data_IF_783603003286
#
_entry.id   IF_783603003286
#
_cell.length_a   1.000
_cell.length_b   1.000
_cell.length_c   1.000
_cell.angle_alpha   90.00
_cell.angle_beta   90.00
_cell.angle_gamma   90.00
#
_symmetry.space_group_name_H-M   'P 1'
#
loop_
_entity.id
_entity.type
_entity.pdbx_description
1 polymer ?
#
# COMPACT_ATOMS: atom_id res chain seq x y z
N UNK A 1 -22.60 -42.68 7.79
CA UNK A 1 -23.13 -41.64 6.57
C UNK A 1 -24.51 -41.36 7.54
N UNK A 2 -25.56 -42.19 7.96
CA UNK A 2 -27.01 -41.07 8.08
C UNK A 2 -27.04 -40.77 9.55
N UNK A 3 -26.22 -40.68 10.64
CA UNK A 3 -26.04 -39.57 11.65
C UNK A 3 -25.76 -37.95 11.26
N UNK A 4 -24.39 -38.29 10.63
CA UNK A 4 -24.73 -36.41 9.86
C UNK A 4 -25.82 -35.66 9.05
N UNK A 5 -26.19 -36.47 8.09
CA UNK A 5 -27.45 -36.39 7.74
C UNK A 5 -28.57 -36.06 8.23
N UNK A 6 -28.80 -36.99 9.58
CA UNK A 6 -29.51 -36.50 10.16
C UNK A 6 -29.52 -35.38 11.31
N UNK A 7 -28.27 -35.44 11.70
CA UNK A 7 -27.87 -34.02 12.41
C UNK A 7 -28.31 -32.61 12.07
N UNK A 8 -28.04 -32.59 10.38
CA UNK A 8 -27.91 -31.46 9.87
C UNK A 8 -29.03 -31.58 9.47
N UNK A 9 -30.45 -31.83 8.96
CA UNK A 9 -31.68 -31.78 9.17
C UNK A 9 -32.18 -31.37 10.22
N UNK A 10 -32.23 -32.27 11.61
CA UNK A 10 -32.19 -31.36 12.57
C UNK A 10 -31.79 -29.66 12.87
N UNK A 11 -30.68 -29.51 12.95
CA UNK A 11 -29.85 -28.36 12.97
C UNK A 11 -30.71 -27.47 12.13
N UNK A 12 -30.92 -27.81 10.48
CA UNK A 12 -31.61 -26.65 9.86
C UNK A 12 -33.26 -26.55 10.27
N UNK A 13 -34.16 -27.43 10.69
CA UNK A 13 -35.12 -27.61 11.30
C UNK A 13 -35.54 -26.64 12.45
N UNK A 14 -34.03 -26.96 13.40
CA UNK A 14 -34.06 -25.96 14.68
C UNK A 14 -33.44 -24.28 14.57
N UNK A 15 -32.53 -24.06 13.50
CA UNK A 15 -32.39 -22.66 12.91
C UNK A 15 -33.51 -22.09 12.42
N UNK A 16 -34.57 -23.11 11.32
CA UNK A 16 -35.69 -22.21 10.92
C UNK A 16 -36.84 -22.13 12.11
N UNK A 17 -36.92 -23.35 13.50
CA UNK A 17 -37.78 -22.81 14.37
C UNK A 17 -37.75 -21.46 15.13
N UNK A 18 -36.47 -21.41 15.45
CA UNK A 18 -36.05 -20.36 16.36
C UNK A 18 -35.43 -19.06 15.64
N UNK A 19 -35.94 -18.50 14.41
CA UNK A 19 -35.68 -17.22 13.35
C UNK A 19 -35.06 -16.30 14.26
N UNK A 20 -35.42 -16.06 15.36
CA UNK A 20 -34.84 -14.35 15.96
C UNK A 20 -33.65 -14.71 16.72
N UNK A 21 -33.48 -15.52 17.40
CA UNK A 21 -32.50 -16.14 18.37
C UNK A 21 -31.05 -16.14 17.27
N UNK A 22 -31.96 -17.10 16.20
CA UNK A 22 -30.53 -17.41 15.13
C UNK A 22 -29.96 -16.23 13.98
N UNK A 23 -31.01 -15.60 13.48
CA UNK A 23 -30.73 -14.16 12.66
C UNK A 23 -29.57 -13.09 13.88
N UNK A 24 -29.97 -13.29 15.02
CA UNK A 24 -29.30 -12.02 16.06
C UNK A 24 -27.92 -12.94 16.40
N UNK A 25 -27.82 -14.39 16.50
CA UNK A 25 -26.87 -14.99 16.82
C UNK A 25 -25.59 -14.82 15.11
N UNK A 26 -26.57 -14.58 13.82
CA UNK A 26 -25.78 -14.61 12.73
C UNK A 26 -25.26 -13.34 12.21
N UNK A 27 -25.87 -12.38 12.70
CA UNK A 27 -25.63 -10.52 12.43
C UNK A 27 -24.85 -10.54 12.92
N UNK A 28 -24.72 -10.65 14.57
CA UNK A 28 -23.45 -10.65 15.81
C UNK A 28 -22.21 -10.72 15.02
N UNK A 29 -22.37 -12.20 14.78
CA UNK A 29 -20.77 -13.15 14.01
C UNK A 29 -20.09 -12.51 12.90
N UNK A 30 -21.25 -12.02 11.94
CA UNK A 30 -20.79 -11.56 10.89
C UNK A 30 -20.37 -10.21 10.83
N UNK A 31 -20.50 -8.69 11.61
CA UNK A 31 -20.74 -7.95 11.66
C UNK A 31 -18.85 -7.71 12.37
N UNK A 32 -19.13 -8.93 13.86
CA UNK A 32 -17.88 -9.13 14.09
C UNK A 32 -16.61 -9.37 13.29
N UNK A 33 -16.65 -10.39 12.03
CA UNK A 33 -16.00 -10.95 11.59
C UNK A 33 -15.27 -10.12 10.38
N UNK A 34 -16.43 -9.28 9.41
CA UNK A 34 -16.66 -8.19 8.34
C UNK A 34 -15.47 -6.98 9.18
N UNK A 35 -15.97 -6.16 10.35
CA UNK A 35 -15.13 -5.80 11.14
C UNK A 35 -13.64 -5.85 11.34
N UNK A 36 -13.09 -7.37 11.81
CA UNK A 36 -12.06 -7.48 11.53
C UNK A 36 -11.16 -8.32 10.60
N UNK A 37 -11.98 -8.47 9.73
CA UNK A 37 -11.48 -8.71 7.68
C UNK A 37 -11.12 -7.73 7.90
N UNK A 38 -11.36 -6.37 7.70
CA UNK A 38 -11.28 -4.91 7.49
C UNK A 38 -10.58 -5.09 7.71
N UNK A 39 -10.17 -4.54 9.43
CA UNK A 39 -9.19 -3.71 9.62
C UNK A 39 -7.64 -4.17 9.36
N UNK A 40 -7.91 -6.34 9.45
CA UNK A 40 -6.82 -7.18 8.99
C UNK A 40 -5.75 -6.70 7.74
N UNK A 41 -6.76 -6.51 6.82
CA UNK A 41 -6.90 -6.04 5.12
C UNK A 41 -6.00 -4.90 4.97
N UNK A 42 -6.55 -3.87 5.87
CA UNK A 42 -5.71 -2.67 5.83
C UNK A 42 -4.10 -2.66 6.39
N UNK A 43 -4.31 -3.46 7.60
CA UNK A 43 -3.04 -3.21 8.86
C UNK A 43 -1.96 -4.42 7.82
N UNK A 44 -2.32 -5.40 6.70
CA UNK A 44 -1.60 -5.79 5.92
C UNK A 44 -0.92 -4.77 4.87
N UNK A 45 -1.96 -4.14 4.24
CA UNK A 45 -1.81 -3.57 2.94
C UNK A 45 -0.93 -1.86 3.53
N UNK A 46 -0.65 -1.75 4.99
CA UNK A 46 0.00 -1.11 5.44
C UNK A 46 1.60 -1.65 5.64
N UNK A 47 1.67 -2.61 5.89
CA UNK A 47 2.85 -3.24 7.11
C UNK A 47 3.45 -4.00 5.36
N UNK A 48 3.04 -4.07 4.23
CA UNK A 48 3.82 -4.76 2.28
C UNK A 48 4.00 -3.34 2.09
N UNK A 49 3.07 -2.46 2.07
CA UNK A 49 3.96 -0.38 2.03
C UNK A 49 5.27 -0.59 2.61
N UNK A 50 5.50 -0.73 3.84
CA UNK A 50 7.34 0.06 4.70
C UNK A 50 8.23 -1.08 3.84
N UNK A 51 8.04 -2.32 3.40
CA UNK A 51 9.13 -3.08 3.21
C UNK A 51 9.72 -2.93 2.10
N UNK A 52 10.78 -2.01 1.59
CA UNK A 52 11.92 -1.49 0.86
C UNK A 52 12.73 -3.00 1.05
N UNK A 53 12.95 -4.23 -0.11
CA UNK A 53 14.07 -5.39 0.23
C UNK A 53 15.17 -4.93 0.07
N UNK A 54 15.75 -4.00 -0.28
CA UNK A 54 16.63 -3.39 -0.61
C UNK A 54 18.18 -3.81 -0.17
N UNK A 55 19.24 -4.14 0.00
CA UNK A 55 20.30 -4.54 0.94
C UNK A 55 20.79 -2.51 1.22
N UNK A 56 20.53 -2.18 0.53
CA UNK A 56 21.08 -0.87 1.17
C UNK A 56 20.38 0.15 1.72
N UNK A 57 19.56 0.10 2.19
CA UNK A 57 17.48 0.68 2.52
C UNK A 57 18.07 1.18 3.85
N UNK A 58 18.60 0.69 4.98
CA UNK A 58 19.16 1.13 5.52
C UNK A 58 20.16 2.17 6.12
N UNK A 59 20.83 2.42 4.86
CA UNK A 59 21.89 3.74 4.55
C UNK A 59 21.27 4.56 3.33
N UNK A 60 20.12 5.13 3.16
CA UNK A 60 19.43 6.19 2.22
C UNK A 60 19.33 6.68 3.40
N UNK A 61 20.01 7.99 2.45
CA UNK A 61 19.42 9.70 3.32
C UNK A 61 19.13 10.32 2.25
N UNK A 62 17.80 11.20 3.05
CA UNK A 62 17.15 12.23 2.66
C UNK A 62 18.29 13.72 2.42
N UNK A 63 18.10 14.77 1.66
CA UNK A 63 18.93 15.49 1.52
C UNK A 63 17.92 16.65 1.70
N UNK A 64 17.90 17.05 2.48
CA UNK A 64 16.44 18.29 2.61
C UNK A 64 17.82 19.69 2.93
N UNK A 65 17.46 20.97 2.26
CA UNK A 65 18.28 21.74 1.64
C UNK A 65 17.21 23.05 2.57
N UNK A 66 18.16 24.68 3.17
CA UNK A 66 17.96 25.42 3.66
C UNK A 66 18.65 26.84 3.08
N UNK A 67 18.43 27.66 3.35
CA UNK A 67 19.27 28.71 2.94
C UNK A 67 20.04 29.25 4.03
N UNK A 68 21.02 30.03 4.14
CA UNK A 68 22.00 29.73 5.09
C UNK A 68 21.55 31.71 5.71
N UNK A 69 21.32 32.31 4.59
CA UNK A 69 20.19 33.53 4.86
C UNK A 69 18.70 32.87 5.45
N UNK A 70 18.88 33.35 6.75
CA UNK A 70 16.99 33.28 7.14
C UNK A 70 16.21 34.37 6.73
N UNK A 71 15.64 33.85 5.89
CA UNK A 71 14.08 34.68 5.82
C UNK A 71 13.14 33.60 5.69
N UNK A 72 12.28 34.23 7.07
CA UNK A 72 11.09 33.56 7.77
C UNK A 72 10.38 33.43 6.09
N UNK A 73 9.81 32.22 6.11
CA UNK A 73 8.91 31.41 5.36
C UNK A 73 9.11 30.45 4.96
N UNK A 74 8.27 29.04 5.49
CA UNK A 74 8.13 28.42 5.67
C UNK A 74 8.62 27.06 4.34
N UNK A 75 9.31 27.76 3.51
CA UNK A 75 9.35 26.98 1.95
C UNK A 75 11.05 26.42 1.48
N UNK A 76 10.58 25.30 1.95
CA UNK A 76 11.42 24.25 1.03
C UNK A 76 12.28 24.34 0.05
N UNK A 77 13.77 24.97 -0.18
CA UNK A 77 14.13 25.08 -1.26
C UNK A 77 13.70 24.14 -2.31
N UNK A 78 13.63 24.22 -3.78
CA UNK A 78 12.98 23.43 -4.69
C UNK A 78 14.57 22.86 -4.89
N UNK A 79 14.39 21.61 -5.34
CA UNK A 79 15.88 21.29 -6.00
C UNK A 79 15.91 21.78 -7.39
N UNK A 80 16.77 22.13 -7.86
CA UNK A 80 17.03 22.45 -9.13
C UNK A 80 18.31 22.12 -9.85
N UNK A 81 18.96 21.49 -11.01
CA UNK A 81 19.81 21.13 -11.46
C UNK A 81 21.14 21.81 -10.94
N UNK A 82 21.19 22.81 -10.61
CA UNK A 82 22.46 23.50 -9.73
C UNK A 82 22.64 22.72 -8.35
N UNK A 83 21.84 22.33 -7.47
CA UNK A 83 22.01 21.53 -6.21
C UNK A 83 22.35 20.15 -6.84
N UNK A 84 21.28 19.41 -7.74
CA UNK A 84 22.45 17.74 -7.73
C UNK A 84 23.24 18.33 -8.64
N UNK A 85 23.55 18.96 -9.45
CA UNK A 85 25.25 19.36 -9.84
C UNK A 85 26.25 19.57 -8.65
N UNK A 86 25.63 20.26 -7.35
CA UNK A 86 26.54 20.62 -6.42
C UNK A 86 27.10 19.51 -5.65
N UNK A 87 25.62 18.52 -5.60
CA UNK A 87 26.16 17.12 -4.90
C UNK A 87 26.48 16.22 -5.50
N UNK A 88 26.23 16.04 -6.80
CA UNK A 88 27.34 15.30 -7.74
C UNK A 88 28.71 15.55 -7.95
N UNK A 89 29.47 16.96 -7.72
CA UNK A 89 30.37 17.40 -8.17
C UNK A 89 31.48 16.86 -8.28
N UNK A 90 32.57 17.13 -9.61
CA UNK A 90 33.61 16.15 -10.26
C UNK A 90 34.71 15.91 -9.00
N UNK A 91 35.06 14.67 -9.39
CA UNK A 91 35.64 14.11 -8.21
C UNK A 91 34.90 12.57 -7.40
N UNK A 92 33.39 12.81 -7.50
CA UNK A 92 32.95 11.60 -6.36
C UNK A 92 32.64 11.95 -5.26
N UNK A 93 31.62 11.80 -4.32
CA UNK A 93 31.61 12.51 -3.23
C UNK A 93 31.67 10.94 -2.60
N UNK A 94 33.16 11.29 -1.90
CA UNK A 94 33.13 10.65 -0.70
C UNK A 94 32.55 9.52 0.13
N UNK A 95 31.62 9.96 0.74
CA UNK A 95 30.30 9.54 1.39
C UNK A 95 29.28 9.08 0.87
N UNK A 96 28.88 9.57 -0.68
CA UNK A 96 27.67 9.10 -1.47
C UNK A 96 28.36 7.92 -2.16
N UNK A 97 27.63 6.32 -1.82
CA UNK A 97 27.88 5.51 -2.65
C UNK A 97 27.04 5.29 -4.41
N UNK A 98 25.61 5.73 -3.80
CA UNK A 98 24.88 5.97 -5.31
C UNK A 98 23.89 7.27 -5.03
N UNK A 99 23.59 7.49 -5.65
CA UNK A 99 22.33 8.88 -6.18
C UNK A 99 23.49 10.16 -6.01
N UNK A 100 22.62 11.22 -6.49
CA UNK A 100 21.67 11.95 -6.19
C UNK A 100 20.46 10.96 -6.77
N UNK A 101 19.31 10.55 -5.74
CA UNK A 101 18.32 10.40 -6.80
C UNK A 101 16.63 11.10 -5.94
N UNK A 102 15.87 11.77 -7.34
CA UNK A 102 14.52 12.44 -7.03
C UNK A 102 13.68 11.51 -6.37
N UNK A 103 12.93 11.06 -5.80
CA UNK A 103 11.73 10.07 -5.98
C UNK A 103 10.51 10.72 -6.30
N UNK A 104 10.37 11.68 -6.73
CA UNK A 104 9.08 12.10 -7.43
C UNK A 104 9.42 13.44 -7.80
N UNK A 105 8.93 14.27 -9.01
CA UNK A 105 8.07 15.62 -9.03
C UNK A 105 6.90 16.03 -8.66
N UNK A 106 6.71 17.28 -8.70
CA UNK A 106 5.52 17.06 -8.35
C UNK A 106 4.39 16.47 -8.67
N UNK A 107 3.55 16.04 -8.48
CA UNK A 107 2.36 15.03 -8.70
C UNK A 107 1.32 16.35 -9.45
N UNK A 108 1.10 15.89 -10.52
CA UNK A 108 0.23 16.63 -11.44
C UNK A 108 -0.80 16.01 -12.05
N UNK A 109 -2.20 16.64 -11.43
CA UNK A 109 -3.19 15.75 -12.21
C UNK A 109 -3.64 16.39 -13.38
N UNK A 110 -3.71 15.86 -14.73
CA UNK A 110 -4.41 15.98 -15.60
C UNK A 110 -4.69 14.86 -16.74
N UNK A 111 -4.91 15.31 -18.11
CA UNK A 111 -5.81 14.39 -18.89
C UNK A 111 -4.46 13.92 -19.48
N UNK A 112 -4.56 12.43 -19.78
CA UNK A 112 -3.91 11.76 -20.57
C UNK A 112 -4.90 10.82 -21.72
N UNK A 113 -3.58 10.59 -22.59
CA UNK A 113 -4.46 9.94 -23.82
C UNK A 113 -3.64 8.72 -24.51
N UNK A 114 -4.38 7.73 -23.95
CA UNK A 114 -3.43 6.34 -24.23
C UNK A 114 -3.77 6.19 -26.04
N UNK A 115 -2.78 5.24 -26.33
CA UNK A 115 -2.91 5.06 -28.42
C UNK A 115 -1.91 3.71 -28.35
N UNK A 116 -2.71 2.48 -28.25
CA UNK A 116 -2.12 1.25 -29.12
C UNK A 116 -2.17 1.07 -30.35
N UNK A 117 -1.32 0.40 -31.30
CA UNK A 117 -1.47 0.43 -32.61
C UNK A 117 -2.39 1.08 -33.04
N UNK A 118 -2.13 2.61 -33.41
CA UNK A 118 -3.42 3.51 -33.69
C UNK A 118 -4.44 3.80 -33.49
N UNK A 119 -4.87 3.33 -32.53
CA UNK A 119 -6.01 3.74 -31.87
C UNK A 119 -6.02 3.65 -30.45
N UNK A 120 -6.75 4.97 -30.55
CA UNK A 120 -6.75 5.89 -28.77
C UNK A 120 -7.77 4.95 -28.33
N UNK A 121 -7.26 4.26 -27.35
CA UNK A 121 -7.58 3.53 -26.06
C UNK A 121 -8.74 4.61 -25.57
N UNK A 122 -8.31 5.42 -24.41
CA UNK A 122 -8.67 5.78 -23.75
C UNK A 122 -8.11 7.21 -23.34
N UNK A 123 -8.86 7.86 -23.28
CA UNK A 123 -8.40 9.57 -22.34
C UNK A 123 -8.97 9.41 -20.87
N UNK A 124 -8.48 9.99 -19.70
CA UNK A 124 -8.92 9.73 -18.61
C UNK A 124 -7.69 10.97 -17.92
N UNK A 125 -8.40 11.55 -17.13
CA UNK A 125 -7.92 11.72 -15.40
C UNK A 125 -6.68 10.87 -15.22
N UNK A 126 -5.33 11.24 -14.96
CA UNK A 126 -4.33 10.64 -13.89
C UNK A 126 -3.56 11.37 -13.79
N UNK A 127 -2.65 10.93 -12.31
CA UNK A 127 -1.96 11.53 -11.94
C UNK A 127 -0.57 11.27 -13.02
N UNK A 128 0.26 12.11 -13.03
CA UNK A 128 1.34 11.58 -13.94
C UNK A 128 2.49 12.43 -12.88
N UNK A 129 3.42 11.55 -12.98
CA UNK A 129 4.35 12.33 -11.91
C UNK A 129 5.84 11.68 -12.60
N UNK A 130 6.74 12.76 -12.76
CA UNK A 130 8.30 12.84 -13.42
C UNK A 130 8.97 12.88 -12.60
N UNK A 131 9.95 11.92 -12.49
CA UNK A 131 10.86 11.31 -11.94
C UNK A 131 12.61 10.89 -12.17
N UNK A 132 13.14 10.78 -11.41
CA UNK A 132 14.73 10.18 -12.45
C UNK A 132 14.92 9.08 -13.10
N UNK A 133 15.52 9.41 -14.03
CA UNK A 133 15.07 7.40 -14.85
C UNK A 133 16.04 6.51 -13.97
N UNK A 134 16.76 7.06 -13.33
CA UNK A 134 17.16 5.82 -12.57
C UNK A 134 16.83 5.77 -11.04
N UNK A 135 15.91 6.10 -10.62
CA UNK A 135 15.05 5.77 -9.16
C UNK A 135 14.00 4.62 -9.20
N UNK A 136 13.32 3.79 -10.33
CA UNK A 136 12.82 3.10 -10.63
C UNK A 136 13.48 1.83 -9.97
N UNK A 137 14.70 1.49 -10.77
CA UNK A 137 16.05 0.52 -10.22
C UNK A 137 16.15 0.73 -8.62
N UNK A 138 16.72 2.17 -8.24
CA UNK A 138 17.03 2.65 -6.84
C UNK A 138 16.03 1.98 -5.65
N UNK A 139 14.58 2.00 -6.21
CA UNK A 139 13.17 1.66 -5.09
C UNK A 139 13.20 0.56 -5.34
N UNK A 140 13.90 -0.40 -6.37
CA UNK A 140 13.69 -1.85 -6.67
C UNK A 140 12.26 -2.24 -7.19
N UNK A 141 11.42 -0.90 -7.93
CA UNK A 141 10.13 -1.00 -8.55
C UNK A 141 10.27 -2.23 -9.99
N UNK A 142 9.49 -2.96 -9.56
CA UNK A 142 9.51 -4.46 -10.24
C UNK A 142 8.29 -4.29 -11.47
N UNK A 143 8.15 -5.41 -12.57
CA UNK A 143 7.65 -5.23 -13.39
C UNK A 143 6.79 -6.35 -13.51
N UNK A 144 5.06 -6.28 -13.37
CA UNK A 144 4.11 -6.70 -13.28
C UNK A 144 4.64 -8.05 -14.76
N UNK A 145 5.40 -7.54 -15.88
CA UNK A 145 4.78 -8.25 -16.70
C UNK A 145 6.12 -9.58 -16.56
N UNK A 146 7.34 -9.26 -16.10
CA UNK A 146 8.60 -10.23 -16.33
C UNK A 146 9.35 -10.40 -14.63
N UNK A 147 8.32 -9.50 -13.70
CA UNK A 147 8.95 -10.25 -12.42
C UNK A 147 10.29 -9.29 -12.18
N UNK A 148 11.04 -8.82 -13.19
CA UNK A 148 12.35 -8.58 -12.88
C UNK A 148 12.21 -6.68 -12.68
N UNK A 149 13.73 -6.27 -12.06
CA UNK A 149 13.63 -4.75 -11.44
C UNK A 149 13.29 -4.29 -12.88
N UNK A 150 12.26 -3.29 -12.22
CA UNK A 150 12.37 -1.93 -13.89
C UNK A 150 13.92 -1.17 -14.19
N UNK A 151 14.71 -1.18 -15.40
CA UNK A 151 16.04 -0.43 -15.91
C UNK A 151 15.52 0.73 -15.66
N UNK A 152 16.73 1.48 -16.07
CA UNK A 152 16.49 3.00 -16.30
C UNK A 152 15.35 3.52 -17.46
N UNK A 153 14.59 4.42 -17.20
CA UNK A 153 13.65 4.84 -17.72
C UNK A 153 14.87 5.72 -18.84
N UNK A 154 14.35 5.93 -19.97
CA UNK A 154 14.85 6.38 -20.88
C UNK A 154 13.87 7.99 -21.18
N UNK A 155 14.49 9.00 -22.42
CA UNK A 155 13.78 10.06 -22.20
C UNK A 155 12.29 9.73 -22.76
N UNK A 156 11.13 10.82 -22.11
CA UNK A 156 10.23 9.94 -22.78
C UNK A 156 9.41 8.73 -22.79
N UNK A 157 10.43 8.05 -22.13
CA UNK A 157 9.94 6.75 -21.10
C UNK A 157 8.89 6.72 -20.24
N UNK A 158 7.69 6.00 -19.98
CA UNK A 158 6.77 5.93 -18.87
C UNK A 158 6.47 4.90 -18.47
N UNK A 159 6.41 4.26 -17.14
CA UNK A 159 5.40 3.09 -16.70
C UNK A 159 4.32 3.31 -16.09
N UNK A 160 3.28 1.95 -15.82
CA UNK A 160 1.84 2.21 -15.19
C UNK A 160 1.57 1.06 -14.35
N UNK A 161 0.93 1.61 -13.67
CA UNK A 161 0.55 0.19 -12.74
C UNK A 161 0.12 -0.91 -13.12
N UNK A 162 0.20 -2.17 -12.31
CA UNK A 162 -0.67 -2.76 -13.06
C UNK A 162 -2.08 -2.91 -13.59
N UNK A 163 -2.95 -2.26 -12.27
CA UNK A 163 -3.98 -2.01 -12.28
C UNK A 163 -4.86 -0.96 -13.23
N UNK A 164 -4.31 0.18 -13.36
CA UNK A 164 -4.10 0.77 -14.19
C UNK A 164 -4.09 0.25 -15.95
N UNK A 165 -3.13 0.06 -15.60
CA UNK A 165 -2.75 -1.22 -17.28
C UNK A 165 -4.11 -1.96 -17.90
N UNK A 166 -4.46 -2.80 -16.69
CA UNK A 166 -5.81 -3.23 -16.85
C UNK A 166 -7.02 -2.69 -16.72
N UNK A 167 -7.00 -1.70 -16.51
CA UNK A 167 -8.31 -0.48 -16.42
C UNK A 167 -8.42 -0.21 -17.90
N UNK A 168 -7.38 0.23 -18.62
CA UNK A 168 -7.03 0.96 -19.83
C UNK A 168 -7.21 -0.07 -21.17
N UNK A 169 -6.32 -1.34 -21.14
CA UNK A 169 -5.86 -1.83 -21.95
C UNK A 169 -6.37 -3.40 -21.75
N UNK A 170 -7.40 -3.65 -20.59
CA UNK A 170 -7.78 -4.47 -20.77
C UNK A 170 -6.80 -5.79 -20.40
N UNK A 171 -7.25 -6.86 -21.43
CA UNK A 171 -6.15 -8.30 -21.51
C UNK A 171 -4.64 -7.93 -22.19
N UNK A 172 -5.00 -6.48 -22.69
CA UNK A 172 -3.75 -6.78 -24.04
C UNK A 172 -2.65 -6.22 -23.54
N UNK A 173 -1.24 -6.49 -23.61
CA UNK A 173 -0.38 -6.23 -23.45
C UNK A 173 -0.02 -4.69 -23.63
N UNK A 174 -0.01 -3.89 -22.75
CA UNK A 174 0.07 -2.17 -22.72
C UNK A 174 1.83 -1.89 -23.43
N UNK A 175 2.49 -2.38 -23.49
CA UNK A 175 4.02 -2.01 -23.58
C UNK A 175 3.82 -1.58 -25.60
N UNK A 176 4.55 -0.41 -25.70
CA UNK A 176 4.77 0.31 -26.79
C UNK A 176 3.86 1.32 -26.87
N UNK A 177 2.53 1.78 -25.97
CA UNK A 177 1.33 2.69 -26.80
C UNK A 177 2.01 3.73 -25.93
N UNK A 178 1.96 4.71 -27.37
CA UNK A 178 1.53 6.10 -26.96
C UNK A 178 0.80 6.78 -26.46
N UNK A 179 1.53 7.38 -25.22
CA UNK A 179 0.76 8.58 -25.01
C UNK A 179 1.00 9.78 -24.50
N UNK A 180 -0.15 10.59 -24.72
CA UNK A 180 -0.27 12.15 -24.78
C UNK A 180 -0.67 12.76 -23.53
N UNK A 181 0.45 13.59 -23.38
CA UNK A 181 -0.42 14.38 -21.91
C UNK A 181 -0.82 15.45 -22.02
N UNK A 182 -1.76 16.18 -21.46
CA UNK A 182 -2.21 17.33 -21.57
C UNK A 182 -1.48 18.80 -21.89
N UNK A 183 -1.56 19.88 -21.98
CA UNK A 183 -0.89 21.08 -21.80
C UNK A 183 -0.43 21.16 -20.38
N UNK A 184 -1.24 20.80 -19.87
CA UNK A 184 -0.97 21.35 -18.07
C UNK A 184 0.26 20.31 -17.67
N UNK A 185 0.82 19.30 -18.65
CA UNK A 185 2.18 18.41 -18.38
C UNK A 185 3.22 19.23 -19.11
N UNK A 186 2.85 20.11 -20.40
CA UNK A 186 3.76 20.50 -21.15
C UNK A 186 3.87 19.66 -22.77
N UNK A 187 2.63 19.21 -22.72
CA UNK A 187 2.58 18.45 -23.83
C UNK A 187 3.22 16.67 -24.27
N UNK A 188 3.77 16.33 -23.23
CA UNK A 188 4.71 15.22 -23.62
C UNK A 188 4.06 14.30 -24.46
N UNK A 189 4.59 13.63 -25.30
CA UNK A 189 4.75 12.54 -25.94
C UNK A 189 5.86 11.13 -25.20
N UNK A 190 4.78 10.52 -24.91
CA UNK A 190 5.58 9.34 -23.86
C UNK A 190 5.04 7.76 -24.45
N UNK A 191 6.29 6.98 -24.29
CA UNK A 191 5.84 5.96 -24.75
C UNK A 191 5.91 4.89 -23.28
N UNK A 192 4.81 3.84 -23.43
CA UNK A 192 4.69 3.08 -22.38
C UNK A 192 5.74 1.61 -22.57
N UNK A 193 6.93 1.61 -21.60
CA UNK A 193 7.71 0.77 -21.83
C UNK A 193 7.36 -0.33 -20.79
N UNK A 194 6.99 -0.01 -19.41
CA UNK A 194 6.72 -0.95 -18.92
C UNK A 194 5.64 -1.03 -17.88
N UNK A 195 4.86 -2.35 -17.26
CA UNK A 195 3.67 -2.08 -16.24
C UNK A 195 5.00 -2.59 -14.94
N UNK A 196 4.35 -1.75 -14.16
CA UNK A 196 4.94 -1.76 -12.53
C UNK A 196 3.61 -2.59 -11.66
N UNK A 197 4.23 -3.46 -11.05
CA UNK A 197 3.16 -4.08 -9.89
C UNK A 197 3.18 -2.86 -8.84
N UNK A 198 1.93 -3.31 -7.86
CA UNK A 198 1.41 -2.16 -7.48
C UNK A 198 2.48 -1.87 -6.30
N UNK A 199 2.96 -0.54 -6.35
CA UNK A 199 3.91 0.03 -5.13
C UNK A 199 3.29 0.19 -3.92
N UNK A 200 4.08 -0.04 -2.60
CA UNK A 200 3.11 -0.03 -1.49
C UNK A 200 2.78 1.29 -1.33
N UNK A 201 1.47 1.29 -0.54
CA UNK A 201 0.86 3.13 -0.19
C UNK A 201 2.21 3.42 0.23
N UNK A 202 3.85 3.50 0.67
CA UNK A 202 4.13 4.69 1.57
C UNK A 202 5.15 5.19 0.46
N UNK A 203 5.09 5.41 -0.65
CA UNK A 203 6.19 6.61 -1.09
C UNK A 203 5.56 7.17 -2.39
N UNK A 204 3.98 6.73 -2.74
CA UNK A 204 3.46 7.27 -4.23
C UNK A 204 1.96 6.74 -4.30
N UNK A 205 0.94 7.30 -4.75
CA UNK A 205 0.08 7.20 -5.43
C UNK A 205 0.02 5.44 -6.27
N UNK A 206 -0.35 4.94 -5.63
CA UNK A 206 -0.28 3.49 -6.66
C UNK A 206 -1.08 3.85 -7.92
N UNK A 207 -1.78 4.85 -8.43
CA UNK A 207 -2.56 5.02 -9.64
C UNK A 207 -1.92 5.98 -10.42
N UNK A 208 -0.38 6.42 -10.53
CA UNK A 208 0.32 7.65 -10.57
C UNK A 208 0.94 7.03 -12.21
N UNK A 209 0.52 7.72 -13.36
CA UNK A 209 1.63 7.38 -14.39
C UNK A 209 3.24 8.19 -14.06
N UNK A 210 4.58 6.94 -14.31
CA UNK A 210 5.59 7.74 -13.80
C UNK A 210 6.18 7.57 -15.26
N UNK A 211 6.76 8.60 -15.79
CA UNK A 211 8.03 9.05 -16.39
C UNK A 211 9.09 10.01 -16.49
N UNK A 212 9.77 9.63 -16.85
CA UNK A 212 11.28 10.55 -17.17
C UNK A 212 11.51 11.24 -18.47
N UNK A 213 11.20 12.63 -18.52
CA UNK A 213 11.09 13.97 -19.41
C UNK A 213 12.55 14.26 -19.51
N UNK A 214 12.94 14.14 -18.71
CA UNK A 214 14.83 14.55 -18.31
C UNK A 214 15.71 14.06 -17.57
N UNK A 215 16.69 14.02 -17.86
CA UNK A 215 17.78 13.72 -16.20
C UNK A 215 18.20 14.91 -16.02
N UNK A 216 18.31 14.48 -14.20
CA UNK A 216 18.11 15.30 -13.41
C UNK A 216 18.83 16.60 -13.22
N UNK A 217 20.25 16.61 -13.71
CA UNK A 217 21.49 16.89 -14.52
C UNK A 217 21.28 18.15 -15.40
N UNK A 218 20.48 17.56 -15.96
CA UNK A 218 20.66 18.40 -17.33
C UNK A 218 19.29 19.85 -17.22
N UNK A 219 18.70 19.63 -15.75
CA UNK A 219 17.53 20.86 -15.91
C UNK A 219 18.39 22.55 -15.54
N UNK A 220 17.56 22.89 -16.30
CA UNK A 220 18.12 24.40 -15.85
C UNK A 220 17.80 24.88 -14.79
N UNK A 221 18.68 26.20 -14.12
CA UNK A 221 18.17 26.61 -12.83
C UNK A 221 16.69 27.15 -13.23
N UNK A 222 16.25 27.45 -13.65
CA UNK A 222 14.90 27.82 -13.34
C UNK A 222 13.66 26.83 -13.28
N UNK A 223 14.58 24.86 -13.71
CA UNK A 223 13.17 24.34 -13.60
C UNK A 223 13.59 23.60 -12.18
N UNK A 224 12.55 22.78 -11.51
CA UNK A 224 13.02 23.02 -10.64
C UNK A 224 11.90 21.44 -9.82
N UNK A 225 12.75 20.90 -8.92
CA UNK A 225 12.08 19.18 -7.97
C UNK A 225 11.53 20.07 -7.12
N UNK A 226 10.27 20.18 -6.90
CA UNK A 226 9.59 20.23 -5.81
C UNK A 226 9.61 18.64 -4.89
N UNK A 227 10.49 18.52 -4.01
CA UNK A 227 10.63 17.39 -3.48
C UNK A 227 12.20 16.74 -2.68
N UNK A 228 12.49 15.48 -2.40
CA UNK A 228 13.15 15.04 -1.48
C UNK A 228 14.71 14.77 -2.34
N UNK A 229 15.64 14.98 -2.15
CA UNK A 229 16.94 14.06 -3.39
C UNK A 229 17.50 13.03 -1.93
N UNK A 230 17.50 12.20 -2.68
CA UNK A 230 18.16 10.94 -1.88
C UNK A 230 19.27 10.24 -2.26
N UNK A 231 20.30 9.98 -1.64
CA UNK A 231 21.79 9.24 -1.60
C UNK A 231 21.87 8.58 -1.04
N UNK A 232 22.46 7.29 -1.04
CA UNK A 232 23.23 6.05 -0.46
C UNK A 232 24.18 6.67 -0.01
N UNK A 233 24.15 6.19 1.55
CA UNK A 233 25.57 6.52 2.49
C UNK A 233 26.54 5.17 2.05
N UNK A 234 28.00 5.77 1.60
CA UNK A 234 29.10 4.70 1.95
C UNK A 234 29.23 3.93 2.81
N UNK A 235 29.68 2.94 2.63
CA UNK A 235 30.11 2.28 3.96
C UNK A 235 31.76 2.87 4.54
N UNK A 236 31.52 2.53 6.00
CA UNK A 236 32.29 3.56 6.62
C UNK A 236 32.42 5.07 7.06
N UNK A 237 31.40 5.51 6.28
CA UNK A 237 30.75 6.61 6.40
C UNK A 237 29.86 6.98 7.51
N UNK A 238 30.08 8.67 8.07
CA UNK A 238 29.09 8.59 8.94
C UNK A 238 28.22 9.55 8.41
N UNK A 239 27.15 9.72 9.05
CA UNK A 239 25.81 10.79 8.75
C UNK A 239 26.63 12.27 8.64
N UNK A 240 27.03 12.79 9.62
CA UNK A 240 28.02 13.23 9.90
C UNK A 240 29.05 14.20 8.71
N UNK A 241 29.50 13.02 8.51
CA UNK A 241 30.61 13.67 7.59
C UNK A 241 29.80 13.39 5.95
N UNK A 242 29.01 12.99 5.77
CA UNK A 242 28.05 13.13 4.22
C UNK A 242 27.69 14.77 4.52
N UNK A 243 27.29 15.18 5.89
CA UNK A 243 26.25 16.59 6.06
C UNK A 243 27.59 17.28 5.46
N UNK A 244 28.73 17.41 6.12
CA UNK A 244 29.78 18.34 6.08
C UNK A 244 30.39 18.44 4.71
N UNK A 245 30.42 17.21 3.90
CA UNK A 245 31.10 16.98 2.49
C UNK A 245 29.99 17.71 1.71
N UNK A 246 29.11 17.89 1.62
CA UNK A 246 27.55 18.03 1.00
C UNK A 246 27.26 19.40 1.21
N UNK A 247 27.49 20.34 2.26
CA UNK A 247 27.54 21.68 3.18
C UNK A 247 29.04 22.20 2.35
N UNK A 248 29.78 21.83 1.95
CA UNK A 248 31.09 22.62 1.67
C UNK A 248 30.83 22.90 0.08
N UNK A 249 30.02 21.80 -0.62
CA UNK A 249 29.72 21.86 -1.80
C UNK A 249 28.65 23.13 -2.34
N UNK A 250 27.46 23.12 -1.15
CA UNK A 250 26.42 23.79 -0.96
C UNK A 250 26.50 25.06 -1.07
N UNK A 251 28.00 25.72 -0.02
CA UNK A 251 28.46 26.83 0.49
C UNK A 251 28.25 28.17 -0.32
N UNK A 252 28.73 27.86 -1.72
CA UNK A 252 28.91 28.71 -3.12
C UNK A 252 27.44 28.79 -3.74
N UNK A 253 26.21 27.96 -3.17
CA UNK A 253 24.93 28.02 -3.50
C UNK A 253 24.08 28.68 -2.59
N UNK A 254 24.78 29.27 -1.27
CA UNK A 254 24.43 29.82 -0.34
C UNK A 254 23.30 29.21 0.29
N UNK A 255 23.52 27.58 0.31
CA UNK A 255 22.68 26.95 0.83
C UNK A 255 23.16 25.75 1.71
N UNK A 256 22.90 25.37 2.78
CA UNK A 256 22.66 24.35 4.15
C UNK A 256 22.04 23.00 3.50
N UNK A 257 22.91 21.93 3.89
CA UNK A 257 21.76 20.21 3.97
C UNK A 257 21.61 20.20 5.42
N UNK A 258 20.54 19.32 5.48
CA UNK A 258 20.05 18.65 6.45
C UNK A 258 19.71 17.37 6.25
N UNK A 259 20.82 16.32 6.69
CA UNK A 259 20.46 14.69 6.21
C UNK A 259 19.49 14.16 7.27
N UNK A 260 18.47 13.06 6.82
CA UNK A 260 17.84 12.88 7.72
C UNK A 260 17.69 11.21 6.73
N UNK A 261 17.66 10.00 8.01
CA UNK A 261 18.19 8.76 7.27
C UNK A 261 16.75 8.60 7.22
N UNK A 262 16.22 7.80 5.66
CA UNK A 262 14.64 7.81 5.35
C UNK A 262 13.97 6.36 6.14
N UNK A 263 14.86 5.68 6.41
CA UNK A 263 13.83 5.26 7.67
C UNK A 263 13.19 4.81 8.83
N UNK A 264 14.23 6.46 9.52
CA UNK A 264 13.30 7.05 10.47
C UNK A 264 12.41 8.05 10.08
N UNK A 265 12.49 8.92 9.08
CA UNK A 265 11.76 9.50 8.20
C UNK A 265 10.31 8.90 8.55
N UNK A 266 10.25 7.68 7.33
CA UNK A 266 9.68 7.02 7.33
C UNK A 266 8.60 6.23 8.89
N UNK A 267 9.73 5.79 9.47
CA UNK A 267 9.00 5.06 10.56
C UNK A 267 8.29 6.43 11.83
N UNK A 268 8.53 7.39 11.12
CA UNK A 268 7.56 8.70 11.95
C UNK A 268 6.90 9.08 11.69
N UNK A 269 6.19 8.97 10.16
CA UNK A 269 5.24 9.37 9.26
C UNK A 269 4.42 8.19 9.71
N UNK A 270 4.59 6.97 9.66
CA UNK A 270 3.92 5.84 9.89
C UNK A 270 3.55 5.70 11.39
N UNK A 271 4.32 6.03 12.35
CA UNK A 271 3.95 5.96 13.33
C UNK A 271 2.45 6.11 13.99
N UNK A 272 2.22 7.22 13.81
CA UNK A 272 1.07 8.04 13.81
C UNK A 272 -0.39 7.03 13.00
N UNK A 273 -0.17 6.90 12.14
CA UNK A 273 -0.83 5.87 11.26
C UNK A 273 -0.77 4.30 11.76
N UNK A 274 0.41 3.94 12.17
CA UNK A 274 0.37 2.35 13.19
C UNK A 274 -0.35 2.45 14.39
N UNK A 275 0.28 3.45 15.54
CA UNK A 275 -1.19 3.62 16.40
C UNK A 275 -2.58 4.18 15.66
N UNK A 276 -2.99 4.31 15.08
CA UNK A 276 -4.35 4.42 14.51
C UNK A 276 -4.79 3.35 13.92
N UNK A 277 -3.86 2.57 13.53
CA UNK A 277 -4.38 1.09 12.88
C UNK A 277 -4.30 0.06 13.92
N UNK A 278 -3.42 0.25 15.05
CA UNK A 278 -3.13 -0.53 16.28
C UNK A 278 -4.11 -0.49 17.69
N UNK A 279 -5.05 0.95 17.80
CA UNK A 279 -6.49 1.32 18.15
C UNK A 279 -7.37 0.68 17.59
N UNK A 280 -7.61 1.06 16.00
CA UNK A 280 -8.70 0.00 15.41
C UNK A 280 -8.66 -1.45 15.21
N UNK A 281 -7.78 -1.94 15.60
CA UNK A 281 -7.56 -3.12 15.48
C UNK A 281 -7.99 -3.68 16.69
N UNK A 282 -7.86 -2.90 17.75
CA UNK A 282 -8.07 -3.60 19.73
C UNK A 282 -9.48 -3.29 19.45
N UNK A 283 -10.01 -1.86 19.11
CA UNK A 283 -11.58 -2.00 18.34
C UNK A 283 -12.19 -3.47 18.11
N UNK A 284 -11.89 -3.03 16.63
CA UNK A 284 -11.83 -4.59 16.27
C UNK A 284 -12.16 -5.96 17.10
N UNK A 285 -11.51 -6.19 17.60
CA UNK A 285 -10.94 -7.33 18.50
C UNK A 285 -11.86 -7.23 19.65
N UNK A 286 -12.20 -6.15 20.09
CA UNK A 286 -13.20 -5.99 21.25
C UNK A 286 -14.60 -6.18 20.79
N UNK A 287 -15.30 -5.94 19.59
CA UNK A 287 -16.39 -5.81 18.77
C UNK A 287 -16.57 -7.37 18.69
N UNK A 288 -15.19 -7.91 18.28
CA UNK A 288 -15.83 -9.51 17.62
C UNK A 288 -15.72 -10.36 19.13
N UNK A 289 -15.34 -10.23 20.08
CA UNK A 289 -15.27 -10.66 21.70
C UNK A 289 -16.57 -9.95 22.24
N UNK A 290 -17.23 -9.37 21.96
CA UNK A 290 -18.41 -8.98 22.45
C UNK A 290 -19.94 -9.81 21.27
N UNK A 291 -19.19 -9.70 20.15
CA UNK A 291 -19.73 -10.87 19.13
C UNK A 291 -20.00 -12.28 19.72
N UNK A 292 -18.71 -12.81 20.22
CA UNK A 292 -18.51 -14.02 20.60
C UNK A 292 -19.34 -14.50 22.33
N UNK A 293 -19.69 -13.43 22.95
CA UNK A 293 -20.45 -13.29 24.35
C UNK A 293 -21.75 -13.55 23.81
N UNK A 294 -22.26 -12.57 22.98
CA UNK A 294 -23.44 -12.61 22.40
C UNK A 294 -23.72 -13.77 21.90
N UNK A 295 -23.42 -14.49 20.97
CA UNK A 295 -23.35 -15.42 20.49
C UNK A 295 -23.81 -16.95 21.68
N UNK A 296 -23.06 -16.67 22.59
CA UNK A 296 -22.65 -18.07 23.84
C UNK A 296 -24.27 -18.10 24.46
N UNK A 297 -24.28 -16.37 24.64
CA UNK A 297 -25.85 -16.39 25.43
C UNK A 297 -26.51 -16.70 24.54
N UNK A 298 -27.13 -16.65 23.79
CA UNK A 298 -28.13 -16.78 22.54
C UNK A 298 -28.11 -18.29 22.55
N UNK A 299 -26.69 -18.94 22.46
CA UNK A 299 -26.86 -20.52 22.40
C UNK A 299 -27.35 -21.21 23.80
N UNK A 300 -26.69 -20.35 25.04
CA UNK A 300 -27.05 -20.64 25.76
C UNK A 300 -28.96 -20.92 26.69
N UNK A 301 -29.20 -20.03 25.91
CA UNK A 301 -30.80 -19.73 26.05
C UNK A 301 -31.37 -20.75 25.27
N UNK A 302 -30.98 -20.82 23.99
CA UNK A 302 -31.48 -22.11 23.14
C UNK A 302 -31.01 -23.18 23.48
N UNK A 303 -30.42 -23.21 24.28
CA UNK A 303 -30.11 -24.99 25.28
C UNK A 303 -31.41 -25.10 26.17
N UNK A 304 -31.70 -24.04 27.16
CA UNK A 304 -32.42 -23.64 28.17
C UNK A 304 -34.20 -23.93 27.44
N UNK A 305 -34.32 -23.77 26.47
CA UNK A 305 -35.85 -23.82 26.11
C UNK A 305 -35.70 -24.99 25.34
N UNK A 306 -34.57 -25.73 24.93
CA UNK A 306 -34.31 -27.13 24.50
C UNK A 306 -34.75 -28.27 25.53
N UNK A 307 -34.22 -27.79 26.74
CA UNK A 307 -34.08 -29.05 27.82
C UNK A 307 -35.16 -30.36 28.02
N UNK A 308 -36.23 -30.02 27.99
CA UNK A 308 -37.06 -30.85 27.70
C UNK A 308 -37.03 -31.92 26.35
N UNK A 309 -37.06 -31.46 25.26
CA UNK A 309 -36.27 -32.48 24.40
C UNK A 309 -35.32 -33.29 24.69
N UNK A 310 -33.90 -32.35 25.11
CA UNK A 310 -32.57 -32.77 25.38
C UNK A 310 -32.96 -34.34 26.77
N UNK A 311 -34.10 -34.01 27.65
CA UNK A 311 -34.25 -34.48 28.37
C UNK A 311 -34.58 -36.21 28.01
N UNK A 312 -35.86 -35.75 26.86
CA UNK A 312 -36.33 -36.70 26.14
C UNK A 312 -35.43 -38.12 25.52
N UNK A 313 -34.54 -37.79 24.48
CA UNK A 313 -33.14 -37.95 23.92
C UNK A 313 -32.83 -38.70 24.83
N UNK A 314 -32.25 -38.08 26.01
CA UNK A 314 -30.99 -39.05 27.31
C UNK A 314 -31.99 -40.25 27.69
N UNK A 315 -33.61 -40.02 28.32
CA UNK A 315 -34.34 -40.96 28.63
C UNK A 315 -34.46 -42.78 27.15
N UNK A 316 -34.61 -41.97 25.83
CA UNK A 316 -34.10 -42.39 25.00
C UNK A 316 -33.09 -43.13 24.71
N UNK A 317 -31.68 -43.20 25.46
CA UNK A 317 -30.84 -43.79 25.10
C UNK A 317 -29.67 -43.09 24.27
N UNK A 318 -29.61 -41.66 24.16
CA UNK A 318 -28.84 -40.66 23.57
C UNK A 318 -28.06 -40.75 24.10
N UNK A 319 -26.67 -41.02 23.74
CA UNK A 319 -25.07 -40.44 24.41
C UNK A 319 -24.89 -39.15 24.51
N UNK A 320 -24.15 -38.68 25.33
CA UNK A 320 -23.46 -37.58 25.41
C UNK A 320 -22.87 -37.28 24.86
N UNK A 321 -21.81 -38.09 23.53
CA UNK A 321 -21.28 -37.71 22.35
C UNK A 321 -22.29 -37.51 20.84
N UNK A 322 -23.04 -37.98 21.13
CA UNK A 322 -24.39 -38.27 19.97
C UNK A 322 -24.88 -36.48 20.25
N UNK A 323 -25.41 -36.27 21.29
CA UNK A 323 -25.84 -34.73 21.58
C UNK A 323 -24.66 -33.62 21.27
N UNK A 324 -23.81 -33.75 21.68
CA UNK A 324 -22.70 -32.98 21.80
C UNK A 324 -22.42 -33.18 19.85
N UNK A 325 -22.06 -34.08 19.24
CA UNK A 325 -22.20 -33.75 17.94
C UNK A 325 -23.22 -33.01 17.17
N UNK A 326 -25.26 -33.06 17.38
CA UNK A 326 -25.75 -32.36 17.22
C UNK A 326 -25.89 -31.16 17.41
N UNK A 327 -25.50 -30.62 18.62
CA UNK A 327 -25.41 -29.00 19.29
C UNK A 327 -24.02 -28.68 18.14
N UNK A 328 -23.10 -29.73 17.81
CA UNK A 328 -21.58 -28.62 17.24
C UNK A 328 -22.43 -28.43 15.62
N UNK A 329 -23.02 -29.51 15.16
CA UNK A 329 -23.51 -29.50 13.76
C UNK A 329 -24.26 -27.90 13.44
N UNK A 330 -24.87 -27.78 14.32
CA UNK A 330 -26.03 -26.32 14.75
C UNK A 330 -25.20 -25.13 14.37
N UNK A 331 -24.20 -25.59 15.95
CA UNK A 331 -23.00 -24.10 15.45
C UNK A 331 -22.24 -23.43 14.81
N UNK A 332 -21.82 -25.23 13.78
CA UNK A 332 -20.80 -24.97 12.30
C UNK A 332 -22.33 -24.47 11.24
N UNK A 333 -23.02 -24.88 11.36
CA UNK A 333 -23.63 -24.34 10.44
C UNK A 333 -24.39 -22.44 10.56
N UNK A 334 -24.44 -22.20 11.92
CA UNK A 334 -24.47 -20.71 12.33
C UNK A 334 -23.40 -19.83 11.31
N UNK A 335 -22.54 -20.67 12.05
CA UNK A 335 -21.09 -19.85 11.58
C UNK A 335 -20.68 -19.91 10.19
N UNK A 336 -20.93 -20.90 9.52
CA UNK A 336 -20.64 -20.91 8.21
C UNK A 336 -21.93 -20.19 7.28
N UNK A 337 -23.25 -20.07 8.09
CA UNK A 337 -23.79 -18.85 7.18
C UNK A 337 -23.70 -17.57 7.41
N UNK A 338 -22.72 -17.17 8.94
CA UNK A 338 -22.01 -16.07 9.54
C UNK A 338 -21.42 -15.75 8.53
N UNK A 339 -20.24 -16.53 7.83
CA UNK A 339 -19.09 -16.22 7.30
C UNK A 339 -19.67 -16.13 6.21
N UNK A 340 -20.58 -16.61 5.34
CA UNK A 340 -21.08 -16.40 4.11
C UNK A 340 -21.67 -15.07 3.87
N UNK A 341 -22.61 -14.24 5.20
CA UNK A 341 -23.02 -13.00 4.52
C UNK A 341 -21.79 -12.36 4.90
N UNK A 342 -20.69 -12.31 5.60
CA UNK A 342 -19.67 -11.54 5.69
C UNK A 342 -18.85 -11.21 4.61
N UNK A 343 -19.14 -12.27 3.76
CA UNK A 343 -18.49 -12.18 2.73
C UNK A 343 -19.09 -11.45 0.91
N UNK A 344 -20.34 -11.42 1.59
CA UNK A 344 -21.03 -10.71 0.87
C UNK A 344 -21.66 -9.53 0.93
#
# INVERSE_FOLDING_TARGET
MNMLLHNLKVALRNILKYKVQTLGSILSLAIGMVTLATVHSFLQNFRMASINHEPYYDRVYNLRFDSIQKRQSDNSIRINGDIVRAVKANGGPRCIEQGPYAPNGMLTGGWAEFTLSGKTRRKMQLDAVPLDRNYPNFVGIRSAITGEKIKVLGPHDAIINEKQAKQIFGDKNPVGASIRLSKDYGNYQLRLVDVYQDLSLTEQNSSALFYSPWELEDMDSDQFYAGNLYVVLKEGCTPQQLKAEVNSRLKPLGLKVKTEKLKDRLSEEYSTVAIACSITYLIGSLILLAAIIGFMRMHAQLFWMRRREISLRITNGATRLQLFSMFATEVVMIVLVAYIVAVL
#
